data_IF_293385507110
#
_entry.id   IF_293385507110
#
_cell.length_a   1.000
_cell.length_b   1.000
_cell.length_c   1.000
_cell.angle_alpha   90.00
_cell.angle_beta   90.00
_cell.angle_gamma   90.00
#
_symmetry.space_group_name_H-M   'P 1'
#
loop_
_entity.id
_entity.type
_entity.pdbx_description
1 polymer ?
#
# COMPACT_ATOMS: atom_id res chain seq x y z
N UNK A 1 -12.39 -1.22 -0.61
CA UNK A 1 -12.63 -2.25 0.44
C UNK A 1 -10.97 -3.17 0.34
N UNK A 2 -10.47 -3.18 -0.58
CA UNK A 2 -9.06 -3.17 -0.45
C UNK A 2 -7.97 -2.25 0.02
N UNK A 3 -8.18 -1.00 0.07
CA UNK A 3 -7.67 0.08 0.59
C UNK A 3 -7.32 -0.42 2.23
N UNK A 4 -8.52 -0.57 3.11
CA UNK A 4 -9.04 -0.80 4.65
C UNK A 4 -8.09 -2.39 4.73
N UNK A 5 -8.44 -3.16 4.09
CA UNK A 5 -7.30 -4.35 4.06
C UNK A 5 -5.84 -4.28 4.34
N UNK A 6 -5.66 -3.79 2.99
CA UNK A 6 -3.99 -3.25 2.43
C UNK A 6 -3.50 -2.33 3.73
N UNK A 7 -4.18 -1.43 4.34
CA UNK A 7 -4.01 -0.51 5.40
C UNK A 7 -3.57 -1.55 6.46
N UNK A 8 -4.78 -2.03 6.79
CA UNK A 8 -4.52 -2.67 8.36
C UNK A 8 -3.70 -3.53 8.15
N UNK A 9 -3.10 -4.39 7.13
CA UNK A 9 -2.07 -5.43 7.56
C UNK A 9 -0.22 -4.46 7.34
N UNK A 10 -0.79 -3.19 6.39
CA UNK A 10 0.57 -2.91 6.67
C UNK A 10 0.93 -2.13 7.79
N UNK A 11 -0.08 -1.50 8.41
CA UNK A 11 -0.24 -0.88 9.55
C UNK A 11 0.35 -1.88 11.29
N UNK A 12 -0.26 -3.08 10.70
CA UNK A 12 0.18 -4.24 11.60
C UNK A 12 1.64 -4.61 11.28
N UNK A 13 2.48 -3.75 10.47
CA UNK A 13 3.63 -4.55 10.09
C UNK A 13 3.49 -5.67 9.22
N UNK A 14 2.74 -6.53 8.65
CA UNK A 14 3.15 -7.44 8.38
C UNK A 14 4.20 -7.94 6.77
N UNK A 15 5.15 -8.95 7.29
CA UNK A 15 6.37 -8.34 6.35
C UNK A 15 5.79 -8.67 5.33
N UNK A 16 4.96 -9.14 4.54
CA UNK A 16 4.30 -9.10 3.15
C UNK A 16 3.88 -7.59 2.95
N UNK A 17 3.49 -7.15 3.24
CA UNK A 17 2.88 -5.38 3.37
C UNK A 17 3.67 -4.40 3.91
N UNK A 18 4.79 -4.24 3.37
CA UNK A 18 5.71 -2.89 3.49
C UNK A 18 5.76 -2.09 2.01
N UNK A 19 6.89 -0.65 2.19
CA UNK A 19 6.54 -0.07 1.18
C UNK A 19 6.24 -0.57 -0.56
N UNK A 20 7.91 -1.37 -0.53
CA UNK A 20 7.96 -1.39 -1.75
C UNK A 20 6.78 -2.66 -2.01
N UNK A 21 6.08 -3.70 -1.15
CA UNK A 21 5.41 -4.65 -1.76
C UNK A 21 4.20 -4.06 -2.37
N UNK A 22 3.72 -2.46 -1.53
CA UNK A 22 2.12 -1.97 -1.76
C UNK A 22 2.36 -1.44 -3.19
N UNK A 23 3.72 -1.06 -3.84
CA UNK A 23 3.58 -0.72 -5.07
C UNK A 23 2.57 -1.77 -6.28
N UNK A 24 3.26 -3.24 -5.97
CA UNK A 24 2.36 -4.09 -6.73
C UNK A 24 1.37 -4.20 -6.66
N UNK A 25 0.59 -4.00 -5.24
CA UNK A 25 -1.01 -3.90 -5.02
C UNK A 25 -1.30 -2.57 -5.72
N UNK A 26 -0.85 -1.82 -6.61
CA UNK A 26 -0.92 -0.43 -7.27
C UNK A 26 -1.14 -0.93 -9.11
N UNK A 27 -0.53 -1.74 -9.36
CA UNK A 27 -0.14 -2.19 -9.92
C UNK A 27 -0.99 -3.20 -10.36
N UNK A 28 -1.37 -3.97 -9.65
CA UNK A 28 -2.71 -5.23 -9.46
C UNK A 28 -3.83 -4.07 -9.54
N UNK A 29 -4.29 -2.67 -9.48
CA UNK A 29 -5.34 -2.24 -9.22
C UNK A 29 -5.91 -2.37 -8.08
N UNK A 30 -6.05 -3.00 -6.40
CA UNK A 30 -5.90 -3.21 -5.50
C UNK A 30 -5.96 -1.98 -4.75
N UNK A 31 -5.43 -0.77 -4.57
CA UNK A 31 -5.37 0.32 -4.36
C UNK A 31 -4.70 0.97 -5.32
N UNK A 32 -5.10 2.72 -5.47
CA UNK A 32 -4.77 3.60 -6.69
C UNK A 32 -3.06 4.15 -5.54
N UNK A 33 -2.24 4.87 -6.96
CA UNK A 33 -0.91 5.73 -5.99
C UNK A 33 -1.96 6.88 -5.42
N UNK A 34 -2.27 7.16 -5.08
CA UNK A 34 -2.81 8.15 -4.07
C UNK A 34 -2.83 7.16 -2.39
N UNK A 35 -3.29 6.35 -2.57
CA UNK A 35 -3.70 5.25 -1.84
C UNK A 35 -2.62 4.51 -1.32
N UNK A 36 -1.73 3.99 -1.88
CA UNK A 36 -0.26 4.10 -1.36
C UNK A 36 0.64 5.04 -0.82
N UNK A 37 0.52 6.15 -1.14
CA UNK A 37 1.01 7.46 -0.38
C UNK A 37 0.06 7.44 1.08
N UNK A 38 -0.87 7.73 0.77
CA UNK A 38 -1.82 7.67 2.40
C UNK A 38 -1.15 6.63 3.45
N UNK A 39 -1.48 5.00 3.00
CA UNK A 39 -0.72 4.30 4.06
C UNK A 39 0.63 4.29 3.98
N UNK A 40 1.85 4.63 3.09
CA UNK A 40 2.95 4.46 3.23
C UNK A 40 3.59 6.10 3.90
N UNK A 41 3.26 6.81 3.50
CA UNK A 41 3.62 8.04 3.64
C UNK A 41 5.12 8.31 2.61
N UNK A 42 4.94 7.72 1.69
CA UNK A 42 5.96 7.60 0.90
C UNK A 42 5.47 8.16 -0.76
N UNK A 43 5.95 9.07 -1.24
CA UNK A 43 5.24 9.30 -2.67
C UNK A 43 5.61 8.13 -3.64
N UNK A 44 4.43 8.04 -4.92
CA UNK A 44 4.65 7.13 -5.38
C UNK A 44 5.34 6.90 -6.25
N UNK A 45 5.72 8.21 -7.12
CA UNK A 45 6.55 8.64 -7.75
C UNK A 45 8.08 8.78 -7.88
N UNK A 46 8.47 8.23 -6.20
CA UNK A 46 10.21 8.51 -5.64
C UNK A 46 10.68 6.70 -5.92
#
# INVERSE_FOLDING_TARGET
>A
MWYSIVKRYYDNQHPFYNTDSLKTFVVAKMITPEENEQITNVDYAA
#
